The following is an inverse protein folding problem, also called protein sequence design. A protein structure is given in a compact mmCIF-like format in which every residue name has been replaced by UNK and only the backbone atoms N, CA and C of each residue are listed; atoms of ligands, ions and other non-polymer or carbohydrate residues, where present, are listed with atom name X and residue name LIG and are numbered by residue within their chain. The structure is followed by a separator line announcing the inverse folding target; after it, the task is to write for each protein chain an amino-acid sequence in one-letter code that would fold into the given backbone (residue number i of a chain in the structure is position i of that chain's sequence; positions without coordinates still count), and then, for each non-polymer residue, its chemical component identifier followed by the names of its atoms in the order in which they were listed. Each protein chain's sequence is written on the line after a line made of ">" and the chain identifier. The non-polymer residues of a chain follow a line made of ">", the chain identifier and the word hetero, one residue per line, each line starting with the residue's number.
data_IF_700770538957
#
_entry.id   IF_700770538957
#
_cell.length_a   1.000
_cell.length_b   1.000
_cell.length_c   1.000
_cell.angle_alpha   90.00
_cell.angle_beta   90.00
_cell.angle_gamma   90.00
#
_symmetry.space_group_name_H-M   'P 1'
#
loop_
_entity.id
_entity.type
_entity.pdbx_description
1 polymer ?
#
# COMPACT_ATOMS: atom_id res chain seq x y z
N UNK A 1 -12.04 16.50 -18.80
CA UNK A 1 -11.46 17.41 -17.31
C UNK A 1 -12.03 18.45 -17.08
N UNK A 2 -12.00 19.55 -18.35
CA UNK A 2 -12.44 20.86 -18.06
C UNK A 2 -14.04 21.09 -17.43
N UNK A 3 -14.78 20.13 -17.56
CA UNK A 3 -15.96 20.39 -17.45
C UNK A 3 -16.61 20.14 -15.91
N UNK A 4 -15.42 19.11 -15.68
CA UNK A 4 -15.47 18.58 -14.26
C UNK A 4 -15.50 19.38 -12.76
N UNK A 5 -13.81 20.32 -13.25
CA UNK A 5 -13.28 21.11 -12.40
C UNK A 5 -14.35 22.53 -12.38
N UNK A 6 -14.86 22.74 -13.91
CA UNK A 6 -15.68 23.76 -13.96
C UNK A 6 -17.42 23.61 -12.85
N UNK A 7 -17.66 22.57 -13.14
CA UNK A 7 -18.96 21.74 -12.13
C UNK A 7 -18.44 21.80 -10.51
N UNK A 8 -17.25 21.87 -10.16
CA UNK A 8 -17.19 21.67 -8.37
C UNK A 8 -16.17 22.69 -8.17
N UNK A 9 -15.58 23.55 -8.74
CA UNK A 9 -14.60 24.88 -8.18
C UNK A 9 -15.78 25.89 -8.00
N UNK A 10 -16.63 26.35 -8.51
CA UNK A 10 -17.82 27.34 -8.19
C UNK A 10 -18.40 27.03 -7.02
N UNK A 11 -18.88 26.02 -6.51
CA UNK A 11 -19.34 25.54 -5.28
C UNK A 11 -18.25 25.52 -4.06
N UNK A 12 -17.34 25.53 -4.15
CA UNK A 12 -15.90 25.62 -3.29
C UNK A 12 -15.83 27.02 -3.12
N UNK A 13 -15.53 27.63 -4.28
CA UNK A 13 -15.58 29.30 -4.09
C UNK A 13 -16.38 29.91 -3.45
N UNK A 14 -17.57 29.59 -3.95
CA UNK A 14 -18.89 30.15 -3.03
C UNK A 14 -18.66 29.95 -1.81
N UNK A 15 -18.74 28.83 -1.14
CA UNK A 15 -18.31 28.28 0.21
C UNK A 15 -17.22 29.01 1.08
N UNK A 16 -15.77 29.27 0.07
CA UNK A 16 -15.17 30.35 0.91
C UNK A 16 -15.50 31.35 1.00
N UNK A 17 -15.75 32.18 -0.24
CA UNK A 17 -16.65 33.53 0.16
C UNK A 17 -17.68 33.78 1.44
N UNK A 18 -18.45 32.71 1.56
CA UNK A 18 -19.63 32.96 2.41
C UNK A 18 -18.70 32.74 3.85
N UNK A 19 -17.63 31.54 4.24
CA UNK A 19 -16.76 31.67 5.28
C UNK A 19 -16.03 32.89 5.29
N UNK A 20 -15.17 33.65 4.64
CA UNK A 20 -14.64 34.95 4.78
C UNK A 20 -15.64 35.84 4.86
N UNK A 21 -16.59 36.25 4.55
CA UNK A 21 -17.28 37.65 4.55
C UNK A 21 -18.16 37.30 6.15
N UNK A 22 -18.24 36.07 6.67
CA UNK A 22 -19.14 36.49 7.81
C UNK A 22 -20.73 36.43 7.85
N UNK A 23 -21.29 36.71 6.92
CA UNK A 23 -22.39 37.49 6.53
C UNK A 23 -23.36 36.11 6.30
N UNK A 24 -23.00 34.76 5.97
CA UNK A 24 -23.51 33.99 6.08
C UNK A 24 -22.32 32.50 5.85
N UNK A 25 -22.42 32.18 7.26
CA UNK A 25 -21.58 31.35 7.74
C UNK A 25 -22.11 30.00 7.28
N UNK A 26 -20.88 29.30 7.18
CA UNK A 26 -21.12 28.05 6.54
C UNK A 26 -20.91 26.97 7.84
N UNK A 27 -22.20 25.97 7.64
CA UNK A 27 -21.92 24.43 8.44
C UNK A 27 -21.42 23.34 7.65
N UNK A 28 -21.07 22.29 8.40
CA UNK A 28 -20.50 21.11 8.03
C UNK A 28 -20.90 20.37 6.90
N UNK A 29 -22.77 20.75 7.39
CA UNK A 29 -23.79 20.04 5.77
C UNK A 29 -23.50 20.86 4.66
N UNK A 30 -22.84 21.64 4.25
CA UNK A 30 -22.62 22.30 3.25
C UNK A 30 -21.37 21.77 2.68
N UNK A 31 -20.34 21.99 3.62
CA UNK A 31 -18.88 21.41 3.28
C UNK A 31 -19.39 19.73 2.67
N UNK A 32 -20.14 19.15 3.23
CA UNK A 32 -20.80 17.42 2.95
C UNK A 32 -20.99 17.24 2.10
N UNK A 33 -21.92 18.54 1.81
CA UNK A 33 -22.64 18.42 0.36
C UNK A 33 -21.95 18.42 -1.01
N UNK A 34 -20.89 19.53 -0.65
CA UNK A 34 -19.72 20.25 -1.83
C UNK A 34 -18.75 18.94 -2.11
N UNK A 35 -18.77 18.27 -0.87
CA UNK A 35 -17.59 16.93 -1.43
C UNK A 35 -18.33 15.85 -2.05
N UNK A 36 -19.43 15.47 -1.59
CA UNK A 36 -20.01 14.93 -1.89
C UNK A 36 -20.36 14.55 -3.73
N UNK A 37 -20.67 15.42 -4.01
CA UNK A 37 -21.06 16.05 -5.40
C UNK A 37 -19.66 16.24 -5.87
N UNK A 38 -18.23 16.77 -5.39
CA UNK A 38 -17.11 16.60 -6.09
C UNK A 38 -16.64 15.34 -6.17
N UNK A 39 -16.53 14.35 -5.15
CA UNK A 39 -16.35 12.95 -4.76
C UNK A 39 -17.01 12.35 -6.39
N UNK A 40 -18.46 12.37 -6.38
CA UNK A 40 -19.05 11.49 -7.65
C UNK A 40 -18.79 12.14 -8.81
N UNK A 41 -18.31 13.48 -9.13
CA UNK A 41 -17.63 13.84 -10.28
C UNK A 41 -16.06 13.44 -10.68
N UNK A 42 -15.58 13.35 -9.77
CA UNK A 42 -14.04 12.89 -9.57
C UNK A 42 -14.38 11.35 -9.93
N UNK A 43 -15.21 10.44 -9.69
CA UNK A 43 -15.20 8.76 -9.53
C UNK A 43 -15.84 8.63 -11.30
N UNK A 44 -16.95 9.43 -11.36
CA UNK A 44 -17.07 9.37 -12.72
C UNK A 44 -16.29 9.90 -13.91
N UNK A 45 -15.14 10.75 -13.81
CA UNK A 45 -14.24 11.21 -14.64
C UNK A 45 -13.18 9.82 -14.50
N UNK A 46 -12.68 9.73 -13.20
CA UNK A 46 -11.83 8.09 -13.11
C UNK A 46 -12.29 6.70 -13.57
N UNK A 47 -13.58 6.38 -13.77
CA UNK A 47 -14.00 5.24 -14.40
C UNK A 47 -14.61 5.34 -15.84
N UNK A 48 -14.34 6.66 -16.48
CA UNK A 48 -14.28 7.46 -17.64
C UNK A 48 -12.72 6.94 -17.97
N UNK A 49 -11.90 7.25 -17.40
CA UNK A 49 -10.02 7.87 -18.10
C UNK A 49 -9.59 6.12 -17.42
N UNK A 50 -10.11 5.04 -16.11
CA UNK A 50 -9.25 4.30 -16.17
C UNK A 50 -7.99 4.10 -15.80
N UNK A 51 -7.30 3.21 -16.03
CA UNK A 51 -5.50 3.54 -15.22
C UNK A 51 -5.19 3.90 -14.17
N UNK A 52 -4.41 5.30 -14.37
CA UNK A 52 -3.73 5.85 -13.08
C UNK A 52 -4.78 6.46 -12.32
N UNK A 53 -6.24 6.87 -12.51
CA UNK A 53 -7.12 7.59 -12.12
C UNK A 53 -7.93 6.48 -11.38
N UNK A 54 -8.11 5.50 -12.49
CA UNK A 54 -8.48 4.15 -10.59
C UNK A 54 -7.69 3.86 -9.85
N UNK A 55 -6.21 3.84 -10.08
CA UNK A 55 -5.44 3.03 -9.29
C UNK A 55 -5.04 4.46 -8.47
N UNK A 56 -4.84 5.40 -8.40
CA UNK A 56 -4.79 6.95 -7.62
C UNK A 56 -6.36 6.61 -6.84
N UNK A 57 -7.31 6.78 -7.74
CA UNK A 57 -8.58 6.36 -6.49
C UNK A 57 -8.15 4.89 -5.68
N UNK A 58 -8.14 3.69 -6.09
CA UNK A 58 -7.70 2.77 -4.86
C UNK A 58 -6.66 3.15 -3.88
N UNK A 59 -5.81 3.55 -4.63
CA UNK A 59 -4.35 4.18 -3.65
C UNK A 59 -5.02 4.94 -2.61
N UNK A 60 -6.03 6.31 -2.80
CA UNK A 60 -6.38 6.92 -2.11
C UNK A 60 -7.89 6.98 -1.79
N UNK A 61 -8.61 5.57 -1.92
CA UNK A 61 -10.12 5.52 -1.24
C UNK A 61 -9.01 4.45 0.39
N UNK A 62 -7.94 3.85 -0.05
CA UNK A 62 -7.48 3.07 1.27
C UNK A 62 -6.55 3.83 1.78
N UNK A 63 -6.22 5.13 1.18
CA UNK A 63 -5.96 5.92 2.19
C UNK A 63 -6.77 7.14 2.60
N UNK A 64 -7.42 6.94 3.32
CA UNK A 64 -8.53 7.92 4.24
C UNK A 64 -8.01 9.07 4.85
N UNK A 65 -6.57 9.40 4.75
CA UNK A 65 -5.91 9.90 5.21
C UNK A 65 -6.04 11.31 5.05
N UNK A 66 -6.52 11.86 3.97
CA UNK A 66 -6.37 13.04 3.36
C UNK A 66 -7.48 13.82 2.99
N UNK A 67 -8.32 12.85 2.59
CA UNK A 67 -9.84 13.31 1.64
C UNK A 67 -11.19 13.06 2.67
N UNK A 68 -11.77 13.88 2.81
CA UNK A 68 -12.80 13.98 3.63
C UNK A 68 -13.86 12.68 3.00
N UNK A 69 -14.68 12.22 4.63
CA UNK A 69 -15.45 11.07 3.97
C UNK A 69 -16.46 10.58 2.80
N UNK A 70 -17.27 11.90 2.49
CA UNK A 70 -17.58 11.64 1.41
C UNK A 70 -16.63 11.31 -0.23
N UNK A 71 -15.68 11.59 -0.48
CA UNK A 71 -14.56 11.41 -1.10
C UNK A 71 -14.05 9.65 -0.66
N UNK A 72 -13.75 9.37 0.28
CA UNK A 72 -13.40 8.07 0.66
C UNK A 72 -14.68 6.66 0.00
N UNK A 73 -15.47 7.53 0.77
CA UNK A 73 -17.19 6.83 -0.10
C UNK A 73 -17.56 6.48 -1.15
N UNK A 74 -17.07 7.10 -2.04
CA UNK A 74 -16.80 7.07 -3.59
C UNK A 74 -15.51 6.30 -4.70
N UNK A 75 -14.78 6.85 -3.40
CA UNK A 75 -13.22 6.42 -3.91
C UNK A 75 -12.70 5.08 -3.49
N UNK A 76 -13.45 4.42 -2.40
CA UNK A 76 -13.59 2.69 -1.63
C UNK A 76 -13.78 2.04 -2.74
N UNK A 77 -14.96 2.56 -3.68
CA UNK A 77 -15.75 1.50 -4.65
C UNK A 77 -15.16 1.13 -6.20
N UNK A 78 -13.90 1.56 -6.03
CA UNK A 78 -12.77 1.13 -7.04
C UNK A 78 -12.03 0.41 -7.15
N UNK A 79 -12.64 -0.64 -5.72
CA UNK A 79 -11.72 -1.97 -5.16
C UNK A 79 -12.64 -2.85 -5.93
N UNK A 80 -13.76 -2.07 -6.66
CA UNK A 80 -14.43 -3.54 -7.40
C UNK A 80 -13.37 -4.08 -8.78
N UNK A 81 -13.95 -5.45 -9.20
CA UNK A 81 -12.90 -6.23 -9.75
C UNK A 81 -13.24 -5.47 -11.27
N UNK A 82 -12.56 -5.42 -12.21
CA UNK A 82 -12.07 -4.63 -13.78
C UNK A 82 -12.13 -6.14 -14.09
N UNK A 83 -13.58 -5.45 -15.55
CA UNK A 83 -13.62 -6.86 -16.30
C UNK A 83 -11.84 -7.15 -17.38
N UNK A 84 -12.13 -8.18 -17.07
CA UNK A 84 -10.27 -9.13 -17.45
C UNK A 84 -10.78 -8.74 -19.03
N UNK A 85 -9.79 -8.88 -19.69
CA UNK A 85 -9.26 -8.69 -21.20
C UNK A 85 -9.34 -9.87 -21.85
N UNK A 86 -9.68 -9.90 -23.08
CA UNK A 86 -9.45 -11.62 -23.60
C UNK A 86 -7.56 -11.90 -23.73
N UNK A 87 -7.46 -13.11 -23.38
CA UNK A 87 -5.98 -13.64 -23.12
C UNK A 87 -5.34 -13.23 -24.80
N UNK A 88 -6.18 -13.20 -25.57
CA UNK A 88 -5.66 -13.11 -26.69
C UNK A 88 -4.94 -12.03 -27.35
N UNK A 89 -5.83 -10.12 -26.46
CA UNK A 89 -5.19 -9.05 -26.44
C UNK A 89 -3.66 -9.13 -25.65
N UNK A 90 -3.41 -9.93 -25.14
CA UNK A 90 -2.33 -9.77 -23.75
C UNK A 90 -1.19 -11.20 -24.61
N UNK A 91 -1.58 -12.12 -25.21
CA UNK A 91 -0.45 -12.56 -25.76
C UNK A 91 0.66 -12.44 -26.18
N UNK A 92 0.17 -11.05 -27.50
CA UNK A 92 1.48 -10.51 -27.97
C UNK A 92 2.49 -9.89 -26.85
N UNK A 93 2.34 -9.16 -26.27
CA UNK A 93 2.95 -8.73 -25.00
C UNK A 93 3.90 -9.73 -23.89
N UNK A 94 2.80 -11.17 -23.59
CA UNK A 94 4.27 -12.25 -23.46
C UNK A 94 5.08 -12.12 -24.16
N UNK A 95 4.67 -12.92 -25.33
CA UNK A 95 5.68 -13.45 -26.29
C UNK A 95 6.81 -12.14 -26.62
N UNK A 96 6.31 -11.36 -26.40
CA UNK A 96 7.94 -9.86 -26.88
C UNK A 96 8.31 -9.96 -25.60
N UNK A 97 8.04 -10.33 -24.52
CA UNK A 97 9.05 -10.61 -23.40
C UNK A 97 9.42 -11.98 -22.71
N UNK A 98 9.27 -12.85 -23.62
CA UNK A 98 9.89 -14.25 -23.57
C UNK A 98 10.39 -14.50 -25.05
N UNK A 99 10.67 -13.60 -25.79
CA UNK A 99 10.98 -13.53 -27.11
C UNK A 99 11.03 -14.74 -27.88
N UNK A 100 9.78 -15.69 -27.68
CA UNK A 100 9.43 -17.01 -28.45
C UNK A 100 7.61 -17.06 -28.11
N UNK A 101 7.07 -17.61 -28.85
CA UNK A 101 5.91 -18.28 -28.50
C UNK A 101 6.03 -18.94 -27.09
N UNK A 102 4.55 -18.51 -26.99
CA UNK A 102 3.90 -19.00 -25.31
C UNK A 102 3.85 -20.33 -25.44
N UNK A 103 3.30 -20.90 -26.24
CA UNK A 103 3.20 -22.52 -26.30
C UNK A 103 4.86 -23.37 -26.37
N UNK A 104 5.78 -22.68 -26.70
CA UNK A 104 7.28 -23.12 -26.22
C UNK A 104 7.31 -23.30 -24.63
N UNK A 105 7.06 -22.34 -23.93
CA UNK A 105 7.40 -21.98 -22.58
C UNK A 105 6.27 -22.72 -21.46
N UNK A 106 5.00 -22.86 -22.40
CA UNK A 106 4.00 -23.45 -21.24
C UNK A 106 3.68 -24.33 -22.03
N UNK A 107 3.08 -25.61 -21.28
CA UNK A 107 2.06 -26.18 -21.71
C UNK A 107 0.68 -26.15 -22.05
N UNK A 108 0.07 -25.36 -20.76
CA UNK A 108 -1.57 -24.46 -20.97
C UNK A 108 -1.10 -23.27 -20.56
N UNK A 109 -2.31 -22.95 -20.51
CA UNK A 109 -2.28 -21.01 -19.95
C UNK A 109 -3.96 -21.04 -20.16
N UNK A 110 -4.39 -20.77 -18.90
CA UNK A 110 -6.02 -20.79 -18.80
C UNK A 110 -6.20 -19.20 -19.04
N UNK A 111 -7.00 -19.32 -20.13
CA UNK A 111 -7.85 -18.24 -21.08
C UNK A 111 -8.72 -17.28 -20.28
N UNK A 112 -8.66 -17.83 -19.25
CA UNK A 112 -9.96 -16.83 -17.91
C UNK A 112 -8.67 -16.50 -17.10
N UNK A 113 -8.91 -15.07 -16.38
CA UNK A 113 -7.99 -14.53 -15.72
C UNK A 113 -8.71 -15.25 -14.67
N UNK A 114 -7.38 -15.86 -14.01
CA UNK A 114 -7.36 -15.52 -12.31
C UNK A 114 -8.03 -14.78 -11.46
N UNK A 115 -7.62 -13.47 -11.90
CA UNK A 115 -8.08 -12.31 -10.92
C UNK A 115 -7.82 -10.66 -12.14
N UNK A 116 -8.15 -9.66 -12.49
CA UNK A 116 -8.37 -8.77 -12.62
C UNK A 116 -7.94 -7.57 -11.50
N UNK A 117 -6.95 -6.54 -11.99
CA UNK A 117 -6.49 -5.59 -10.83
C UNK A 117 -6.77 -4.09 -12.20
N UNK A 118 -6.33 -2.91 -12.20
CA UNK A 118 -6.52 -2.06 -12.43
C UNK A 118 -5.31 -2.07 -13.11
N UNK A 119 -3.80 -2.37 -13.54
CA UNK A 119 -3.01 -2.07 -14.05
C UNK A 119 -3.03 -3.34 -15.04
N UNK A 120 -3.07 -5.06 -14.48
CA UNK A 120 -2.80 -6.06 -15.07
C UNK A 120 -3.98 -7.00 -14.04
N UNK A 121 -3.66 -7.85 -15.64
CA UNK A 121 -4.57 -9.73 -14.48
C UNK A 121 -3.28 -10.56 -15.00
N UNK A 122 -4.27 -11.48 -13.59
CA UNK A 122 -3.11 -13.01 -13.59
C UNK A 122 -4.09 -13.94 -14.32
N UNK A 123 -3.18 -15.14 -15.15
CA UNK A 123 -3.94 -15.55 -15.51
C UNK A 123 -2.42 -16.85 -14.36
N UNK A 124 -3.73 -18.11 -14.65
CA UNK A 124 -2.77 -19.60 -14.25
C UNK A 124 -2.22 -20.09 -15.83
N UNK A 125 -1.04 -21.18 -15.44
CA UNK A 125 -0.58 -21.79 -16.11
C UNK A 125 -0.18 -22.20 -15.77
N UNK A 126 0.52 -23.88 -16.68
CA UNK A 126 1.45 -24.61 -16.11
C UNK A 126 2.30 -24.63 -17.25
N UNK A 127 4.20 -24.51 -16.66
CA UNK A 127 5.53 -25.04 -17.74
C UNK A 127 5.46 -26.22 -17.93
N UNK A 128 6.08 -26.42 -18.84
CA UNK A 128 6.80 -27.50 -19.66
C UNK A 128 7.24 -28.92 -18.64
N UNK A 129 7.64 -28.24 -17.86
CA UNK A 129 8.50 -29.35 -16.71
C UNK A 129 6.94 -29.64 -15.37
N UNK A 130 5.74 -29.29 -15.63
CA UNK A 130 4.79 -29.30 -14.68
C UNK A 130 4.44 -28.43 -13.85
N UNK A 131 5.37 -27.62 -13.50
CA UNK A 131 4.94 -26.47 -12.33
C UNK A 131 3.75 -25.41 -12.78
N UNK A 132 3.04 -26.08 -11.44
CA UNK A 132 2.24 -24.43 -11.56
C UNK A 132 2.44 -23.15 -10.86
N UNK A 133 2.05 -22.18 -12.58
CA UNK A 133 2.57 -20.89 -12.26
C UNK A 133 1.19 -20.09 -12.85
N UNK A 134 1.91 -18.68 -11.98
CA UNK A 134 0.82 -17.16 -12.66
C UNK A 134 1.56 -16.68 -13.31
N UNK A 135 1.19 -15.73 -14.57
CA UNK A 135 1.47 -14.54 -15.21
C UNK A 135 0.35 -13.47 -14.89
N UNK A 136 1.28 -12.52 -14.11
CA UNK A 136 0.92 -11.34 -14.26
C UNK A 136 0.93 -10.18 -15.07
N UNK A 137 0.08 -10.21 -15.98
CA UNK A 137 0.30 -9.13 -17.06
C UNK A 137 -0.16 -7.74 -17.32
N UNK A 138 0.59 -7.11 -17.52
CA UNK A 138 0.41 -5.75 -17.58
C UNK A 138 -0.59 -5.39 -18.89
N UNK A 139 -1.95 -4.46 -18.84
CA UNK A 139 -2.49 -4.48 -19.70
C UNK A 139 -1.90 -3.50 -21.18
N UNK A 140 -2.00 -3.28 -22.33
CA UNK A 140 -1.43 -3.01 -23.03
C UNK A 140 -1.47 -1.29 -23.30
N UNK A 141 -2.42 -0.75 -22.78
CA UNK A 141 -2.90 0.59 -22.79
C UNK A 141 -2.38 1.56 -21.87
N UNK A 142 -1.85 0.77 -20.77
CA UNK A 142 -1.25 1.17 -19.34
C UNK A 142 0.23 2.13 -19.41
N UNK A 143 1.05 1.39 -20.49
CA UNK A 143 2.34 2.58 -20.94
C UNK A 143 1.84 4.16 -21.35
N UNK A 144 0.67 3.98 -22.16
CA UNK A 144 0.93 5.29 -23.06
C UNK A 144 -0.73 6.48 -21.82
N UNK A 145 -1.23 5.63 -20.71
CA UNK A 145 -2.41 5.88 -20.16
C UNK A 145 -1.79 6.84 -19.11
N UNK A 146 -0.83 5.89 -18.14
CA UNK A 146 -0.61 6.05 -16.92
C UNK A 146 0.57 7.85 -16.96
N UNK A 147 1.24 7.95 -17.58
CA UNK A 147 1.97 9.27 -17.80
C UNK A 147 0.94 10.80 -17.78
N UNK A 148 -0.45 9.72 -18.90
CA UNK A 148 -1.08 11.03 -19.38
C UNK A 148 -2.15 11.19 -17.51
N UNK A 149 -2.38 10.70 -17.29
CA UNK A 149 -3.54 10.76 -15.96
C UNK A 149 -2.70 10.83 -15.03
N UNK A 150 -1.30 11.00 -14.60
CA UNK A 150 -0.31 11.62 -13.85
C UNK A 150 -0.10 12.84 -13.63
N UNK A 151 0.28 12.95 -15.21
CA UNK A 151 0.26 14.72 -15.18
C UNK A 151 -1.32 15.10 -15.20
N UNK A 152 -2.48 14.64 -15.20
CA UNK A 152 -3.62 15.62 -15.04
C UNK A 152 -4.14 15.60 -13.81
N UNK A 153 -3.56 14.58 -13.32
CA UNK A 153 -3.59 14.60 -11.07
C UNK A 153 -2.69 15.53 -10.81
N UNK A 154 -1.30 15.74 -11.61
CA UNK A 154 -0.89 17.07 -10.87
C UNK A 154 -1.36 18.58 -11.26
N UNK A 155 -1.88 18.33 -12.39
CA UNK A 155 -2.57 20.09 -12.89
C UNK A 155 -3.98 19.94 -12.18
N UNK A 156 -4.61 18.94 -11.62
CA UNK A 156 -5.50 19.47 -10.66
C UNK A 156 -5.52 19.64 -9.53
N UNK A 157 -4.46 18.87 -9.14
CA UNK A 157 -3.69 19.12 -7.50
C UNK A 157 -3.16 20.66 -7.55
N UNK A 158 -2.88 20.67 -8.28
CA UNK A 158 -1.89 22.35 -8.73
C UNK A 158 -3.25 23.70 -8.36
N UNK A 159 -4.67 23.31 -9.22
CA UNK A 159 -5.70 23.96 -9.08
C UNK A 159 -6.30 24.33 -7.54
N UNK A 160 -6.44 22.87 -6.87
CA UNK A 160 -7.17 22.62 -6.24
C UNK A 160 -6.18 23.41 -4.87
N UNK A 161 -4.65 23.28 -4.91
CA UNK A 161 -4.15 23.92 -4.15
C UNK A 161 -3.74 25.90 -3.61
N UNK A 162 -4.64 26.35 -4.74
CA UNK A 162 -4.82 27.62 -4.98
C UNK A 162 -5.48 28.10 -4.09
N UNK A 163 -6.67 27.22 -3.74
CA UNK A 163 -8.15 27.15 -2.90
C UNK A 163 -7.73 26.49 -1.24
N UNK A 164 -7.32 25.54 -1.80
CA UNK A 164 -7.14 24.91 -0.33
C UNK A 164 -5.72 24.83 0.47
N UNK A 165 -5.14 25.76 1.40
CA UNK A 165 -3.81 25.70 1.62
C UNK A 165 -3.54 25.21 3.03
N UNK A 166 -4.22 23.89 3.88
CA UNK A 166 -4.33 23.30 4.91
C UNK A 166 -3.33 22.31 4.83
N UNK A 167 -3.19 21.62 3.64
CA UNK A 167 -2.78 20.29 3.42
C UNK A 167 -2.09 20.62 2.54
N UNK A 168 -0.31 20.11 1.96
CA UNK A 168 0.15 19.49 1.13
C UNK A 168 -0.18 18.54 0.15
N UNK A 169 -1.47 18.55 -0.90
CA UNK A 169 -1.54 17.68 -1.75
C UNK A 169 -0.55 17.28 -2.58
N UNK A 170 0.19 17.77 -2.90
CA UNK A 170 1.83 18.16 -4.13
C UNK A 170 2.17 16.64 -3.65
N UNK A 171 2.71 16.28 -2.46
CA UNK A 171 3.42 15.57 -1.79
C UNK A 171 2.44 14.35 -1.55
N UNK A 172 1.73 14.50 -1.68
CA UNK A 172 0.90 12.66 -1.99
C UNK A 172 0.56 12.19 -3.51
N UNK A 173 0.32 13.52 -4.14
CA UNK A 173 0.19 13.22 -5.59
C UNK A 173 2.30 12.45 -6.16
N UNK A 174 2.81 13.26 -5.86
CA UNK A 174 4.16 12.66 -5.64
C UNK A 174 4.57 11.25 -5.41
N UNK A 175 3.43 10.65 -3.94
CA UNK A 175 4.02 9.61 -3.74
C UNK A 175 3.11 8.65 -4.32
N UNK A 176 1.51 8.99 -4.57
CA UNK A 176 0.80 8.14 -5.59
C UNK A 176 1.56 8.27 -6.44
N UNK A 177 2.42 8.90 -7.19
CA UNK A 177 2.69 8.76 -9.24
C UNK A 177 3.93 7.65 -8.75
N UNK A 178 4.83 7.73 -7.18
CA UNK A 178 6.29 6.95 -7.05
C UNK A 178 5.28 5.41 -6.84
N UNK A 179 4.43 5.22 -6.43
CA UNK A 179 3.47 4.17 -6.10
C UNK A 179 2.98 3.18 -7.04
N UNK A 180 2.39 4.14 -7.98
CA UNK A 180 1.94 3.44 -9.81
C UNK A 180 3.23 3.38 -10.32
N UNK A 181 4.03 3.70 -10.81
CA UNK A 181 5.68 3.88 -11.01
C UNK A 181 5.97 1.97 -10.67
N UNK A 182 6.40 2.17 -9.66
CA UNK A 182 6.71 0.99 -8.65
C UNK A 182 5.81 -0.46 -8.95
N UNK A 183 4.44 -0.12 -9.23
CA UNK A 183 3.51 -1.44 -9.71
C UNK A 183 3.84 -1.65 -10.94
N UNK A 184 4.36 -0.88 -11.84
CA UNK A 184 4.56 -0.95 -13.23
C UNK A 184 5.86 -1.90 -13.55
N UNK A 185 7.26 -1.90 -13.20
CA UNK A 185 8.26 -2.37 -12.90
C UNK A 185 8.13 -3.72 -12.43
N UNK A 186 7.89 -4.22 -13.14
CA UNK A 186 7.36 -5.86 -12.85
C UNK A 186 9.14 -6.34 -12.98
N UNK A 187 10.37 -5.83 -13.21
CA UNK A 187 11.90 -6.32 -12.82
C UNK A 187 11.82 -5.75 -11.89
N UNK A 188 11.36 -4.87 -11.06
CA UNK A 188 11.66 -4.65 -9.50
C UNK A 188 10.90 -5.55 -8.81
N UNK A 189 9.36 -5.86 -9.13
CA UNK A 189 8.55 -6.68 -8.02
C UNK A 189 9.36 -7.85 -8.04
N UNK A 190 9.67 -9.06 -9.31
CA UNK A 190 10.57 -10.09 -8.87
C UNK A 190 11.62 -10.00 -8.35
N UNK A 191 12.47 -8.81 -8.50
CA UNK A 191 13.84 -8.53 -7.27
C UNK A 191 12.97 -8.39 -6.08
N UNK A 192 11.96 -7.97 -5.34
CA UNK A 192 11.70 -7.81 -4.46
C UNK A 192 10.85 -8.91 -3.49
N UNK A 193 10.17 -9.91 -4.37
CA UNK A 193 9.95 -11.23 -4.20
C UNK A 193 10.64 -11.74 -3.60
N UNK A 194 12.19 -11.96 -5.28
CA UNK A 194 13.06 -13.30 -4.46
C UNK A 194 14.06 -12.14 -3.02
N UNK A 195 14.05 -11.06 -3.05
CA UNK A 195 14.61 -10.86 -1.59
C UNK A 195 13.71 -10.74 -0.74
N UNK A 196 12.14 -10.75 -0.52
CA UNK A 196 11.46 -11.15 0.65
C UNK A 196 11.49 -12.85 1.00
N UNK A 197 11.40 -13.79 -0.03
CA UNK A 197 11.83 -15.31 0.00
C UNK A 197 13.26 -15.51 0.56
N UNK A 198 14.38 -14.52 0.42
CA UNK A 198 15.34 -14.94 1.27
C UNK A 198 15.36 -14.29 2.56
N UNK A 199 14.61 -13.30 3.13
CA UNK A 199 14.80 -12.75 4.01
C UNK A 199 13.69 -13.47 5.24
N UNK A 200 12.68 -13.83 4.02
CA UNK A 200 11.91 -14.76 5.41
C UNK A 200 11.92 -16.42 5.10
N UNK A 201 13.32 -16.85 4.65
CA UNK A 201 13.66 -18.71 4.79
C UNK A 201 13.18 -18.67 6.11
N UNK A 202 13.52 -18.01 7.22
CA UNK A 202 13.53 -18.62 7.89
C UNK A 202 12.29 -18.73 9.16
N UNK A 203 11.42 -17.93 8.49
CA UNK A 203 9.68 -18.22 8.97
C UNK A 203 9.18 -19.10 8.94
N UNK A 204 8.72 -20.04 9.58
CA UNK A 204 8.25 -21.39 9.06
C UNK A 204 6.66 -21.73 8.69
N UNK A 205 5.92 -20.30 8.94
CA UNK A 205 5.04 -20.19 8.91
C UNK A 205 4.32 -19.28 7.37
N UNK A 206 5.17 -18.91 6.71
CA UNK A 206 5.13 -18.07 5.47
C UNK A 206 5.48 -18.60 3.92
N UNK A 207 5.19 -18.41 3.31
CA UNK A 207 5.73 -18.63 1.53
C UNK A 207 5.40 -17.51 1.01
N UNK A 208 6.80 -16.95 0.48
CA UNK A 208 6.82 -16.44 -0.88
C UNK A 208 7.14 -17.10 -1.80
N UNK A 209 6.03 -16.89 -3.13
CA UNK A 209 5.83 -17.85 -4.35
C UNK A 209 7.49 -17.47 -5.06
N UNK A 210 8.28 -18.59 -5.76
CA UNK A 210 9.46 -18.34 -6.19
C UNK A 210 8.91 -17.93 -7.69
N UNK A 211 9.86 -17.13 -7.77
CA UNK A 211 10.21 -16.22 -9.25
C UNK A 211 10.48 -17.25 -10.27
N UNK A 212 10.00 -16.87 -11.65
CA UNK A 212 10.74 -17.50 -12.86
C UNK A 212 11.57 -16.48 -13.59
N UNK A 213 12.76 -15.66 -12.89
CA UNK A 213 13.41 -14.76 -13.82
C UNK A 213 13.10 -14.53 -15.26
N UNK A 214 14.32 -15.83 -15.65
CA UNK A 214 14.40 -15.66 -16.96
C UNK A 214 12.63 -15.66 -18.06
N UNK A 215 11.51 -16.22 -17.05
CA UNK A 215 10.29 -15.69 -17.86
C UNK A 215 9.69 -13.85 -17.35
N UNK A 216 10.57 -13.23 -16.63
CA UNK A 216 9.98 -12.25 -16.74
C UNK A 216 10.44 -11.05 -17.49
N UNK A 217 10.03 -10.03 -17.49
CA UNK A 217 9.79 -8.90 -18.35
C UNK A 217 9.40 -8.02 -17.91
N UNK A 218 8.83 -6.83 -18.90
CA UNK A 218 8.51 -5.05 -18.48
C UNK A 218 6.82 -5.22 -18.62
N UNK A 219 6.16 -6.51 -19.25
CA UNK A 219 5.00 -6.37 -19.39
C UNK A 219 4.65 -7.99 -18.64
N UNK A 220 5.47 -9.21 -18.57
CA UNK A 220 5.17 -10.06 -17.32
C UNK A 220 5.65 -9.80 -16.37
N UNK A 221 5.38 -10.74 -15.15
CA UNK A 221 5.68 -10.94 -14.44
C UNK A 221 5.27 -13.00 -13.90
N UNK A 222 6.39 -13.72 -13.77
CA UNK A 222 5.60 -15.50 -14.17
C UNK A 222 6.35 -15.73 -12.51
N UNK A 223 5.35 -16.17 -12.06
CA UNK A 223 5.31 -16.64 -10.09
C UNK A 223 5.12 -17.76 -10.21
N UNK A 224 5.73 -18.60 -8.96
CA UNK A 224 4.86 -20.01 -8.28
C UNK A 224 2.99 -19.75 -8.21
N UNK A 225 2.75 -20.69 -8.40
CA UNK A 225 1.10 -20.92 -7.95
C UNK A 225 0.75 -21.37 -6.64
N UNK A 226 0.45 -20.48 -6.04
CA UNK A 226 0.33 -20.85 -4.57
C UNK A 226 -1.20 -20.94 -4.43
N UNK A 227 -1.65 -22.35 -3.73
CA UNK A 227 -3.11 -22.44 -3.52
C UNK A 227 -3.40 -22.61 -2.18
N UNK A 228 -4.63 -21.66 -2.00
CA UNK A 228 -5.05 -20.99 -0.53
C UNK A 228 -6.26 -20.30 -0.81
N UNK A 229 -6.57 -19.60 0.63
CA UNK A 229 -8.08 -19.38 0.67
C UNK A 229 -7.37 -17.65 1.01
N UNK A 230 -8.15 -16.92 0.06
CA UNK A 230 -7.78 -15.68 1.04
C UNK A 230 -8.29 -14.66 2.35
N UNK A 231 -7.04 -14.41 3.10
CA UNK A 231 -7.52 -14.04 4.28
C UNK A 231 -8.22 -13.31 4.91
N UNK A 232 -9.40 -12.38 3.84
CA UNK A 232 -10.64 -11.95 4.32
C UNK A 232 -11.68 -13.15 4.28
N UNK A 233 -11.85 -14.40 3.72
CA UNK A 233 -12.86 -15.08 3.56
C UNK A 233 -12.93 -15.90 4.99
N UNK A 234 -13.39 -15.18 5.81
CA UNK A 234 -12.88 -16.01 7.27
C UNK A 234 -13.94 -17.04 7.60
N UNK A 235 -14.84 -17.26 6.90
CA UNK A 235 -16.17 -18.61 7.06
C UNK A 235 -15.22 -19.55 5.89
N UNK A 236 -14.90 -19.26 4.71
CA UNK A 236 -14.11 -20.28 4.22
C UNK A 236 -12.89 -20.94 4.88
N UNK A 237 -11.98 -20.11 5.57
CA UNK A 237 -10.77 -20.93 6.60
C UNK A 237 -11.47 -21.66 7.73
N UNK A 238 -12.72 -20.72 8.28
CA UNK A 238 -12.90 -21.82 9.42
C UNK A 238 -13.50 -23.00 9.10
N UNK A 239 -14.28 -22.83 7.68
CA UNK A 239 -14.77 -24.09 7.08
C UNK A 239 -13.37 -24.98 6.89
N UNK A 240 -12.29 -24.83 6.52
CA UNK A 240 -11.19 -25.27 5.83
C UNK A 240 -10.66 -25.83 7.42
N UNK A 241 -10.98 -25.85 8.90
CA UNK A 241 -10.30 -25.87 9.77
C UNK A 241 -8.96 -24.99 10.09
N UNK A 242 -9.35 -23.54 9.80
CA UNK A 242 -8.32 -22.69 10.05
C UNK A 242 -8.44 -21.92 11.54
N UNK A 243 -7.76 -21.63 12.30
CA UNK A 243 -8.38 -21.21 13.71
C UNK A 243 -7.70 -19.34 13.56
N UNK A 244 -8.71 -18.40 13.00
CA UNK A 244 -8.57 -17.14 12.65
C UNK A 244 -7.81 -16.54 13.94
N UNK A 245 -7.81 -16.63 15.06
CA UNK A 245 -7.13 -16.49 15.98
C UNK A 245 -5.12 -16.27 16.03
N UNK A 246 -5.02 -18.06 15.09
CA UNK A 246 -3.67 -18.26 14.86
C UNK A 246 -3.03 -17.73 13.76
N UNK A 247 -4.27 -17.24 12.56
CA UNK A 247 -4.06 -17.02 11.53
C UNK A 247 -3.38 -15.05 11.94
N UNK A 248 -4.25 -14.53 12.62
CA UNK A 248 -3.65 -13.02 13.42
C UNK A 248 -2.66 -13.16 13.72
N UNK A 249 -2.43 -14.19 15.02
CA UNK A 249 -0.78 -14.08 15.55
C UNK A 249 -0.25 -14.01 14.15
N UNK A 250 0.11 -15.22 13.27
CA UNK A 250 0.86 -15.50 11.83
C UNK A 250 0.98 -14.42 11.59
N UNK A 251 0.22 -13.68 11.29
CA UNK A 251 0.33 -12.29 10.45
C UNK A 251 0.97 -11.27 10.97
N UNK A 252 0.44 -10.83 12.50
CA UNK A 252 1.28 -9.96 13.36
C UNK A 252 2.62 -10.27 13.30
N UNK A 253 3.03 -11.40 13.39
CA UNK A 253 4.68 -12.10 13.74
C UNK A 253 5.31 -11.85 12.41
N UNK A 254 4.39 -11.89 11.14
CA UNK A 254 5.48 -11.59 10.14
C UNK A 254 5.46 -10.09 9.56
N UNK A 255 4.10 -9.22 9.71
CA UNK A 255 4.29 -7.79 9.77
C UNK A 255 5.32 -7.67 10.59
N UNK A 256 5.15 -8.02 11.78
CA UNK A 256 6.57 -7.46 12.89
C UNK A 256 8.27 -7.82 12.41
N UNK A 257 8.18 -9.15 11.96
CA UNK A 257 9.78 -9.10 11.22
C UNK A 257 10.10 -8.63 10.57
N UNK A 258 9.32 -8.29 9.63
CA UNK A 258 9.76 -7.74 8.03
C UNK A 258 10.22 -5.86 8.52
N UNK A 259 9.10 -5.45 9.34
CA UNK A 259 8.96 -4.07 9.61
C UNK A 259 10.44 -3.87 10.54
N UNK A 260 10.16 -4.32 11.57
CA UNK A 260 11.14 -4.32 13.30
C UNK A 260 12.62 -4.98 13.38
N UNK A 261 12.55 -6.38 13.01
CA UNK A 261 13.42 -6.71 12.94
C UNK A 261 14.69 -6.61 11.26
N UNK A 262 13.96 -6.98 10.48
CA UNK A 262 14.86 -6.98 9.03
C UNK A 262 14.93 -5.86 8.51
N UNK A 263 14.05 -4.93 8.35
CA UNK A 263 13.56 -3.57 7.91
C UNK A 263 13.88 -3.79 6.42
N UNK A 264 13.11 -4.74 6.18
CA UNK A 264 12.60 -5.31 4.47
C UNK A 264 11.32 -5.65 4.65
N UNK A 265 10.52 -4.76 3.98
CA UNK A 265 8.90 -5.47 4.09
C UNK A 265 8.21 -4.62 3.10
N UNK A 266 6.57 -6.17 2.78
CA UNK A 266 5.73 -5.68 2.08
C UNK A 266 4.70 -4.59 2.71
N UNK A 267 4.63 -3.40 1.87
CA UNK A 267 4.10 -2.40 2.40
C UNK A 267 2.35 -1.89 1.93
N UNK A 268 1.93 -3.23 1.53
CA UNK A 268 0.71 -3.34 1.08
C UNK A 268 -0.47 -4.44 1.96
N UNK A 269 -0.64 -5.06 2.76
CA UNK A 269 -1.10 -5.73 3.57
C UNK A 269 -2.58 -6.23 3.61
N UNK A 270 -3.09 -5.63 1.98
CA UNK A 270 -4.75 -5.79 1.90
C UNK A 270 -4.77 -7.47 2.09
N UNK A 271 -6.50 -7.53 2.33
CA UNK A 271 -6.44 -9.20 2.26
C UNK A 271 -6.60 -9.68 1.07
N UNK A 272 -6.59 -9.27 -0.06
CA UNK A 272 -6.43 -9.75 -1.33
C UNK A 272 -4.84 -10.16 -1.30
N UNK A 273 -4.10 -9.95 -0.89
CA UNK A 273 -2.71 -10.37 -0.98
C UNK A 273 -2.30 -11.54 -0.21
N UNK A 274 -3.00 -11.75 0.69
CA UNK A 274 -2.73 -12.47 2.31
C UNK A 274 -3.40 -13.75 1.39
N UNK A 275 -3.07 -14.97 0.98
CA UNK A 275 -3.70 -16.76 1.60
C UNK A 275 -2.96 -17.06 2.28
N UNK A 276 -3.68 -18.04 3.27
CA UNK A 276 -3.83 -19.13 3.90
C UNK A 276 -3.95 -20.41 2.72
N UNK A 277 -2.63 -21.00 3.01
CA UNK A 277 -2.14 -22.15 2.31
C UNK A 277 -3.28 -23.69 3.35
N UNK A 278 -3.65 -24.90 2.80
CA UNK A 278 -4.25 -25.74 3.01
C UNK A 278 -3.67 -26.21 4.81
N UNK A 279 -2.03 -25.92 4.86
CA UNK A 279 -1.11 -26.42 6.08
C UNK A 279 -0.95 -25.11 6.61
N UNK A 280 -1.37 -23.85 6.23
CA UNK A 280 -1.69 -23.03 7.88
C UNK A 280 -0.59 -22.11 7.93
N UNK A 281 -0.27 -22.11 6.82
CA UNK A 281 1.05 -21.02 6.39
C UNK A 281 0.52 -19.82 5.32
N UNK A 282 1.18 -19.03 5.73
CA UNK A 282 0.69 -17.60 4.88
C UNK A 282 1.52 -17.15 3.54
N UNK A 283 0.41 -17.16 2.31
CA UNK A 283 1.26 -16.51 1.23
C UNK A 283 0.67 -15.88 1.10
N UNK A 284 2.40 -15.10 0.45
CA UNK A 284 2.34 -13.22 0.08
C UNK A 284 2.27 -13.46 -1.42
N UNK A 285 1.32 -12.49 -1.66
CA UNK A 285 0.98 -11.96 -3.07
C UNK A 285 1.18 -10.57 -3.37
N UNK A 286 1.66 -10.18 -4.89
CA UNK A 286 1.94 -8.96 -5.32
C UNK A 286 3.12 -8.14 -4.17
N UNK A 287 4.71 -8.20 -4.99
CA UNK A 287 5.63 -7.72 -4.25
C UNK A 287 5.64 -5.92 -4.93
N UNK A 288 4.80 -5.82 -5.77
CA UNK A 288 4.65 -4.33 -6.07
C UNK A 288 5.20 -2.92 -5.37
N UNK A 289 5.02 -3.30 -3.97
CA UNK A 289 4.80 -2.22 -2.58
C UNK A 289 5.65 -3.04 -1.80
N UNK A 290 7.21 -3.10 -2.06
CA UNK A 290 7.98 -3.22 -0.61
C UNK A 290 9.03 -2.34 -1.11
N UNK A 291 9.78 -2.04 0.27
CA UNK A 291 10.59 -0.77 0.33
C UNK A 291 11.28 -1.24 1.88
N UNK A 292 12.45 -0.67 1.84
CA UNK A 292 13.85 -0.89 2.70
C UNK A 292 13.52 0.57 3.43
N UNK A 293 13.71 0.14 5.27
CA UNK A 293 13.67 1.62 5.87
C UNK A 293 15.37 1.32 6.12
N UNK A 294 15.03 2.79 6.99
CA UNK A 294 16.34 3.64 7.24
C UNK A 294 16.89 2.53 8.80
N UNK A 295 18.03 2.09 9.27
CA UNK A 295 18.91 1.65 9.84
C UNK A 295 18.26 2.27 11.03
N UNK A 296 17.80 1.30 11.90
CA UNK A 296 17.65 1.71 13.57
C UNK A 296 16.45 2.38 13.71
N UNK A 297 15.46 2.40 12.68
CA UNK A 297 14.19 2.49 12.22
C UNK A 297 13.26 2.00 13.54
N UNK A 298 13.50 0.82 14.05
CA UNK A 298 12.67 0.10 15.04
C UNK A 298 12.93 0.76 16.26
N UNK A 299 14.42 0.90 16.15
CA UNK A 299 15.05 1.72 17.70
C UNK A 299 14.54 3.08 17.66
N UNK A 300 14.07 3.89 16.77
CA UNK A 300 13.70 5.12 17.14
C UNK A 300 12.11 5.24 16.67
N UNK A 301 11.43 4.38 16.04
CA UNK A 301 10.28 3.87 16.72
C UNK A 301 9.76 3.70 18.21
N UNK A 302 10.31 2.77 18.67
CA UNK A 302 10.25 2.36 19.86
C UNK A 302 10.57 3.45 21.17
N UNK A 303 11.90 3.95 20.48
CA UNK A 303 12.33 5.27 21.24
C UNK A 303 11.53 6.42 21.50
N UNK A 304 10.75 6.71 20.02
CA UNK A 304 9.72 7.68 19.88
C UNK A 304 8.47 7.62 20.78
N UNK A 305 8.27 6.38 20.81
CA UNK A 305 6.71 5.69 21.36
C UNK A 305 7.00 5.65 22.47
N UNK A 306 8.50 4.90 23.56
CA UNK A 306 8.08 4.78 24.98
C UNK A 306 8.13 6.00 25.47
N UNK A 307 8.95 7.33 24.95
CA UNK A 307 9.71 8.80 25.60
C UNK A 307 8.35 9.49 25.49
N UNK A 308 7.46 9.10 24.82
CA UNK A 308 6.17 10.14 24.35
C UNK A 308 5.38 9.52 25.56
N UNK A 309 5.39 7.90 25.86
CA UNK A 309 4.47 7.95 26.89
C UNK A 309 4.79 7.70 28.13
N UNK A 310 5.86 8.56 28.26
CA UNK A 310 6.75 8.27 29.94
C UNK A 310 6.92 10.02 29.85
N UNK A 311 6.53 11.03 29.01
CA UNK A 311 6.69 12.15 29.24
C UNK A 311 7.98 12.50 28.81
N UNK A 312 8.87 11.95 28.39
CA UNK A 312 9.95 12.38 27.63
C UNK A 312 10.28 12.83 26.40
N UNK A 313 9.62 14.48 26.49
CA UNK A 313 8.99 14.83 24.75
C UNK A 313 10.49 15.33 24.42
N UNK A 314 11.69 15.33 24.85
CA UNK A 314 13.20 15.83 24.22
C UNK A 314 13.50 14.67 23.56
N UNK A 315 13.34 13.15 24.48
CA UNK A 315 13.97 12.33 23.79
C UNK A 315 12.92 11.85 22.26
N UNK A 316 11.29 11.80 22.54
CA UNK A 316 10.26 11.73 21.86
C UNK A 316 10.96 12.57 20.57
N UNK A 317 11.05 14.04 20.79
CA UNK A 317 11.59 14.65 19.94
C UNK A 317 12.84 14.20 19.21
N UNK A 318 13.68 13.98 19.36
CA UNK A 318 15.09 13.63 19.01
C UNK A 318 14.37 12.59 17.93
N UNK A 319 13.92 11.47 18.44
CA UNK A 319 13.74 10.12 17.69
C UNK A 319 12.88 10.79 16.66
N UNK A 320 11.57 11.40 16.79
CA UNK A 320 11.16 12.07 15.71
C UNK A 320 11.60 13.11 14.43
N UNK A 321 12.94 13.26 15.40
CA UNK A 321 13.62 14.21 13.61
C UNK A 321 14.65 13.35 13.25
N UNK A 322 14.90 12.34 13.42
CA UNK A 322 15.71 11.51 13.34
C UNK A 322 14.99 10.35 12.00
N UNK A 323 13.96 10.15 12.33
CA UNK A 323 12.89 9.53 11.44
C UNK A 323 12.45 10.44 10.19
N UNK A 324 12.94 11.74 10.12
CA UNK A 324 12.67 13.10 9.44
C UNK A 324 11.73 13.96 9.62
N UNK A 325 10.63 13.85 10.71
CA UNK A 325 9.85 14.44 11.41
C UNK A 325 10.36 16.38 11.10
N UNK A 326 9.72 16.59 10.40
CA UNK A 326 9.83 18.27 10.83
C UNK A 326 9.22 18.70 12.34
N UNK A 327 9.81 18.69 13.43
CA UNK A 327 9.90 18.92 14.76
C UNK A 327 9.60 20.26 15.56
N UNK A 328 9.93 21.40 14.12
CA UNK A 328 9.88 22.82 14.53
C UNK A 328 7.97 23.18 14.37
N UNK A 329 7.59 22.37 13.95
CA UNK A 329 6.05 23.02 13.39
C UNK A 329 5.36 21.53 14.54
N UNK A 330 5.92 20.76 15.31
CA UNK A 330 5.17 19.90 15.88
C UNK A 330 4.89 19.90 17.57
N UNK A 331 3.88 19.89 18.17
CA UNK A 331 3.61 20.45 19.72
C UNK A 331 3.58 18.30 20.47
N UNK A 332 4.31 18.80 21.41
CA UNK A 332 4.34 17.39 22.28
C UNK A 332 3.50 16.63 22.41
N UNK A 333 2.01 17.25 22.73
CA UNK A 333 0.60 16.56 23.06
C UNK A 333 0.32 15.94 21.18
N UNK A 334 0.65 16.24 20.29
CA UNK A 334 0.65 15.54 18.50
C UNK A 334 1.72 14.24 18.86
N UNK A 335 2.40 14.41 19.26
CA UNK A 335 3.27 13.17 19.43
C UNK A 335 2.85 12.50 20.12
N UNK A 336 2.38 12.46 21.08
CA UNK A 336 2.18 11.20 22.14
C UNK A 336 0.46 10.90 21.49
N UNK A 337 0.00 11.62 20.73
CA UNK A 337 -1.39 11.15 20.44
C UNK A 337 -1.37 10.51 19.01
N UNK A 338 -0.05 10.83 18.08
CA UNK A 338 0.09 9.77 17.00
C UNK A 338 0.57 8.41 17.38
N UNK A 339 1.59 9.01 18.31
CA UNK A 339 1.53 7.06 19.18
C UNK A 339 0.81 6.43 19.61
N UNK A 340 -0.09 6.99 20.62
CA UNK A 340 -1.23 6.34 20.67
C UNK A 340 -2.22 6.13 19.79
N UNK A 341 -2.67 6.23 18.70
CA UNK A 341 -3.02 5.77 17.01
C UNK A 341 -2.40 5.10 16.70
N UNK A 342 -1.10 4.75 16.65
CA UNK A 342 0.07 3.89 15.93
C UNK A 342 -0.42 2.31 16.68
N UNK A 343 -0.43 2.55 17.98
CA UNK A 343 -0.57 1.72 18.82
C UNK A 343 -1.99 1.20 19.59
N UNK A 344 -3.16 1.72 19.34
CA UNK A 344 -4.31 1.65 20.19
C UNK A 344 -5.76 2.06 19.59
N UNK A 345 -6.51 1.52 19.10
CA UNK A 345 -7.99 1.47 19.66
C UNK A 345 -8.83 2.66 19.80
N UNK A 346 -8.50 3.05 18.38
CA UNK A 346 -9.83 4.04 17.80
C UNK A 346 -10.44 3.20 17.08
N UNK A 347 -11.45 2.81 17.94
CA UNK A 347 -13.08 2.03 16.93
C UNK A 347 -13.49 2.69 16.24
N UNK A 348 -13.16 4.21 15.69
CA UNK A 348 -13.80 4.90 14.91
C UNK A 348 -12.17 4.99 13.92
N UNK A 349 -12.51 4.32 12.88
CA UNK A 349 -11.46 4.97 11.35
C UNK A 349 -11.99 6.45 11.24
N UNK A 350 -12.92 6.91 11.38
CA UNK A 350 -12.96 8.66 11.88
C UNK A 350 -12.04 9.00 13.15
N UNK A 351 -11.93 8.64 14.16
CA UNK A 351 -10.88 9.24 14.98
C UNK A 351 -9.63 9.56 15.08
N UNK A 352 -8.92 8.60 14.03
CA UNK A 352 -7.69 8.78 13.49
C UNK A 352 -7.66 10.16 12.62
N UNK A 353 -8.48 10.07 12.20
CA UNK A 353 -8.04 11.38 10.96
C UNK A 353 -8.65 12.73 11.31
N UNK A 354 -9.36 12.68 12.41
CA UNK A 354 -10.37 14.29 12.80
C UNK A 354 -8.65 14.67 13.64
N UNK A 355 -7.91 13.64 14.64
CA UNK A 355 -7.34 14.54 15.35
C UNK A 355 -6.10 14.92 14.74
N UNK A 356 -5.70 13.62 13.44
CA UNK A 356 -4.33 14.10 12.36
C UNK A 356 -4.95 15.75 11.40
N UNK A 357 -6.11 15.85 11.66
CA UNK A 357 -6.56 17.38 11.33
C UNK A 357 -6.44 18.33 12.43
N UNK A 358 -6.62 17.92 13.44
CA UNK A 358 -6.23 19.25 15.09
C UNK A 358 -4.93 19.32 14.95
N UNK A 359 -4.09 18.30 14.71
CA UNK A 359 -2.73 18.38 14.83
C UNK A 359 -2.20 19.23 13.71
N UNK A 360 -1.52 20.28 14.06
CA UNK A 360 -0.52 21.22 13.14
C UNK A 360 0.86 20.28 12.27
N UNK A 361 0.46 19.01 12.01
CA UNK A 361 1.59 18.06 11.29
C UNK A 361 1.89 18.16 10.05
N UNK A 362 2.70 19.04 9.59
CA UNK A 362 2.54 19.65 8.07
C UNK A 362 3.21 18.64 6.96
N UNK A 363 3.84 17.76 7.31
CA UNK A 363 4.66 16.20 7.06
C UNK A 363 5.21 15.67 8.00
N UNK A 364 4.36 14.33 7.43
CA UNK A 364 4.83 13.12 8.01
C UNK A 364 6.00 12.11 7.08
N UNK A 365 6.86 12.09 7.46
CA UNK A 365 7.82 11.11 6.44
C UNK A 365 7.53 9.78 5.52
N UNK A 366 8.30 9.52 4.61
CA UNK A 366 6.85 8.52 3.78
C UNK A 366 7.67 7.19 3.99
N UNK A 367 8.84 6.71 4.90
CA UNK A 367 8.88 5.98 5.71
C UNK A 367 7.79 5.47 6.66
N UNK A 368 7.74 6.45 7.06
CA UNK A 368 6.70 6.20 8.32
C UNK A 368 4.82 6.24 7.69
N UNK A 369 4.99 7.01 6.70
CA UNK A 369 3.85 7.05 6.44
C UNK A 369 3.33 5.99 5.68
N UNK A 370 4.27 4.85 5.21
CA UNK A 370 4.06 3.84 4.31
C UNK A 370 3.83 2.25 5.52
N UNK A 371 4.83 2.98 6.49
CA UNK A 371 4.66 1.90 7.92
C UNK A 371 3.22 1.71 8.70
N UNK A 372 2.70 3.04 8.78
CA UNK A 372 1.99 3.49 9.55
C UNK A 372 0.73 3.34 8.61
N UNK A 373 0.19 3.46 6.98
CA UNK A 373 -0.74 2.66 6.51
C UNK A 373 -0.67 0.96 6.82
N UNK A 374 0.36 -0.10 6.40
CA UNK A 374 0.81 -0.85 6.81
C UNK A 374 0.03 -1.04 7.94
N UNK A 375 0.19 -0.68 9.47
CA UNK A 375 -0.35 -0.75 10.71
C UNK A 375 -2.31 -0.92 10.14
N UNK A 376 -2.40 0.48 10.13
CA UNK A 376 -4.06 0.58 9.76
C UNK A 376 -4.58 -0.28 9.04
N UNK A 377 -4.29 -0.78 8.09
CA UNK A 377 -4.92 -2.29 7.51
C UNK A 377 -4.98 -3.53 8.04
N UNK A 378 -3.81 -3.67 9.02
CA UNK A 378 -3.37 -4.75 9.69
C UNK A 378 -4.59 -4.58 11.14
N UNK A 379 -4.89 -3.37 11.42
CA UNK A 379 -6.23 -3.31 12.37
C UNK A 379 -7.04 -3.59 11.89
N UNK A 380 -7.41 -3.05 10.70
CA UNK A 380 -8.95 -3.35 9.79
C UNK A 380 -9.07 -5.07 10.01
N UNK A 381 -7.99 -5.69 9.48
CA UNK A 381 -7.50 -6.85 9.75
C UNK A 381 -7.62 -7.95 10.79
N UNK A 382 -7.35 -7.42 11.84
CA UNK A 382 -7.23 -7.86 12.97
C UNK A 382 -9.23 -7.93 13.40
N UNK A 383 -9.31 -6.62 13.37
CA UNK A 383 -11.30 -6.55 13.74
C UNK A 383 -11.91 -8.03 12.74
N UNK A 384 -11.27 -8.26 11.68
CA UNK A 384 -12.31 -9.20 11.11
C UNK A 384 -12.13 -10.60 11.36
N UNK A 385 -10.77 -11.10 11.62
CA UNK A 385 -10.04 -12.35 12.13
C UNK A 385 -10.53 -12.52 13.68
N UNK A 386 -10.04 -11.49 14.49
CA UNK A 386 -10.19 -11.74 16.11
C UNK A 386 -10.83 -10.43 16.60
N UNK A 387 -12.05 -10.46 16.44
CA UNK A 387 -12.65 -9.32 17.16
C UNK A 387 -12.71 -8.93 18.78
N UNK A 388 -12.30 -8.59 19.09
CA UNK A 388 -11.42 -7.39 20.30
C UNK A 388 -10.27 -8.43 20.86
N UNK A 389 -10.03 -8.58 20.13
CA UNK A 389 -8.36 -9.83 20.42
C UNK A 389 -7.28 -9.89 19.50
N UNK A 390 -6.85 -8.35 20.43
CA UNK A 390 -5.86 -7.35 19.69
C UNK A 390 -4.39 -8.19 19.26
N UNK A 391 -4.56 -9.37 18.52
CA UNK A 391 -3.59 -10.47 18.85
C UNK A 391 -2.70 -9.84 17.82
N UNK A 392 -2.69 -8.90 16.59
CA UNK A 392 -1.90 -8.84 16.00
C UNK A 392 -0.85 -7.34 15.85
N UNK A 393 -1.56 -6.68 16.63
CA UNK A 393 -0.30 -5.53 17.70
C UNK A 393 0.03 -6.03 18.52
N UNK A 394 -0.73 -7.00 19.45
CA UNK A 394 0.58 -7.96 20.22
C UNK A 394 1.48 -8.47 19.71
N UNK A 395 1.82 -9.05 18.46
CA UNK A 395 2.90 -9.60 17.73
C UNK A 395 3.18 -8.32 17.39
N UNK A 396 3.16 -7.57 16.77
CA UNK A 396 3.84 -6.15 16.44
C UNK A 396 4.64 -5.39 17.47
N UNK A 397 4.09 -5.68 18.56
CA UNK A 397 5.01 -4.69 20.06
C UNK A 397 6.12 -5.82 20.33
N UNK A 398 5.99 -7.06 20.07
CA UNK A 398 6.60 -7.91 20.59
C UNK A 398 7.87 -7.67 19.44
N UNK A 399 8.18 -7.91 18.28
CA UNK A 399 8.77 -7.46 17.35
C UNK A 399 9.42 -6.28 16.99
N UNK A 400 8.51 -5.44 17.80
CA UNK A 400 9.60 -3.72 17.94
C UNK A 400 10.34 -3.80 19.12
N UNK A 401 9.87 -4.09 20.18
CA UNK A 401 10.79 -4.28 21.32
C UNK A 401 11.97 -5.16 20.42
N UNK A 402 11.70 -6.69 19.90
CA UNK A 402 13.04 -7.22 19.79
C UNK A 402 13.77 -6.34 18.82
N UNK A 403 13.11 -5.60 17.96
CA UNK A 403 14.00 -4.70 17.10
C UNK A 403 14.83 -4.34 17.41
N UNK A 404 14.00 -3.21 18.66
CA UNK A 404 14.94 -2.30 18.88
C UNK A 404 15.68 -2.25 19.84
N UNK A 405 15.76 -3.77 20.65
CA UNK A 405 16.91 -4.13 21.25
C UNK A 405 18.31 -4.91 20.50
N UNK A 406 18.61 -4.64 19.20
CA UNK A 406 19.66 -4.99 18.26
C UNK A 406 19.89 -3.99 18.24
N UNK A 407 21.41 -4.11 18.54
CA UNK A 407 22.41 -3.14 18.06
C UNK A 407 22.89 -2.38 17.28
N UNK A 408 23.26 -1.44 16.48
CA UNK A 408 23.49 -0.97 15.23
C UNK A 408 24.63 -2.00 14.63
N UNK A 409 25.54 -2.57 15.53
CA UNK A 409 26.77 -3.34 15.46
C UNK A 409 26.24 -4.82 15.01
N UNK A 410 25.12 -5.14 14.59
CA UNK A 410 24.22 -6.08 14.48
C UNK A 410 24.21 -6.16 13.35
N UNK A 411 23.90 -5.53 12.28
CA UNK A 411 23.79 -4.71 10.69
C UNK A 411 22.23 -5.63 10.36
N UNK A 412 21.85 -5.17 9.04
CA UNK A 412 21.54 -5.86 8.36
C UNK A 412 21.97 -7.44 8.60
N UNK A 413 21.28 -8.70 8.70
CA UNK A 413 21.86 -9.55 8.07
C UNK A 413 22.45 -9.85 6.70
N UNK A 414 23.82 -10.36 6.60
CA UNK A 414 24.55 -9.43 5.61
C UNK A 414 23.57 -9.87 4.11
N UNK A 415 23.20 -8.50 3.45
CA UNK A 415 22.74 -8.70 2.10
C UNK A 415 24.28 -9.26 1.19
N UNK A 416 24.31 -10.89 0.98
CA UNK A 416 24.83 -11.16 -0.14
C UNK A 416 24.98 -10.53 -1.17
N UNK A 417 25.74 -9.44 -1.04
CA UNK A 417 26.27 -8.54 -2.91
C UNK A 417 27.55 -7.99 -2.41
N UNK A 418 28.27 -8.92 -2.84
CA UNK A 418 29.32 -8.42 -3.45
C UNK A 418 30.38 -9.43 -4.39
N UNK A 419 29.69 -9.08 -5.63
CA UNK A 419 30.12 -9.20 -7.51
C UNK A 419 30.37 -8.26 -7.74
N UNK A 420 31.55 -7.81 -7.44
CA UNK A 420 32.16 -6.64 -8.22
C UNK A 420 32.79 -6.62 -9.14
N UNK A 421 32.05 -6.80 -10.62
CA UNK A 421 33.37 -7.01 -11.95
C UNK A 421 32.84 -5.26 -12.58
N UNK A 422 33.65 -4.57 -12.45
CA UNK A 422 34.05 -3.47 -12.99
C UNK A 422 34.59 -4.03 -14.26
N UNK A 423 33.68 -3.45 -15.62
CA UNK A 423 34.30 -3.31 -16.89
C UNK A 423 34.14 -1.77 -16.80
N UNK A 424 36.03 -1.41 -16.82
CA UNK A 424 36.53 -0.70 -17.47
C UNK A 424 36.07 -0.54 -19.09
N UNK A 425 36.09 0.82 -19.62
CA UNK A 425 36.66 1.25 -20.85
C UNK A 425 37.55 1.04 -21.75
N UNK A 426 38.01 0.14 -22.81
CA UNK A 426 38.59 0.57 -23.96
C UNK A 426 38.04 0.32 -25.13
#
# INVERSE_FOLDING_TARGET
>A
MSLAVVRVLPRYLLLLARDRTALWPTNDADWQRAHRAAAREIKRVALSLAGAFTKAAQIQGARADFLPAPFIEELSQFHDAVPPRPFETLRPLVERDLGRPVEEVFATIDPGALAAASLAQVHRATLRDGSQVVLKIRYPEIPRIIPLDLGMLRRVVGIVMLVQRRIDLRALVTETTRFVEFELDFRREARSTERLAKNLADVPFVVVPRVHPELCGDNVIVLEYLQGIQVARTKELVAAGHKLAEVARKIGALYGTMIFEQGFFHGDPHPGNLLILPDGRIGLLDFGLAKELPPGFARLVATMMVSSMIGDSRSAFAAAQQLGFDVASMKPDNLRTLMLMTIGDSDTEAGFFEILGETSLRKIPEDFALVGRTLILLNGLSHRLAPGRRLIQAELLKHLAAGAARTDSDGPVPSASADNSARKPA
#
